data_IF_202139734615
#
_entry.id   IF_202139734615
#
_cell.length_a   1.000
_cell.length_b   1.000
_cell.length_c   1.000
_cell.angle_alpha   90.00
_cell.angle_beta   90.00
_cell.angle_gamma   90.00
#
_symmetry.space_group_name_H-M   'P 1'
#
loop_
_entity.id
_entity.type
_entity.pdbx_description
1 polymer ?
#
# COMPACT_ATOMS: atom_id res chain seq x y z
N UNK A 1 33.67 -3.27 -22.14
CA UNK A 1 33.12 -2.41 -22.65
C UNK A 1 31.91 -2.71 -22.13
N UNK A 2 31.08 -3.27 -22.35
CA UNK A 2 29.48 -3.53 -22.02
C UNK A 2 29.42 -4.21 -20.54
N UNK A 3 29.93 -4.88 -19.81
CA UNK A 3 30.37 -5.17 -18.71
C UNK A 3 30.34 -4.23 -17.74
N UNK A 4 30.42 -2.78 -17.88
CA UNK A 4 30.79 -1.50 -17.12
C UNK A 4 29.60 -0.78 -17.56
N UNK A 5 29.33 -1.01 -18.57
CA UNK A 5 28.08 0.22 -18.87
C UNK A 5 26.49 0.79 -18.27
N UNK A 6 26.28 1.64 -18.12
CA UNK A 6 25.11 2.37 -17.79
C UNK A 6 24.06 1.90 -18.66
N UNK A 7 22.62 1.71 -18.40
CA UNK A 7 22.09 1.78 -18.90
C UNK A 7 21.33 2.44 -19.73
N UNK A 8 20.89 2.60 -20.97
CA UNK A 8 20.32 3.97 -21.70
C UNK A 8 21.61 4.98 -21.88
N UNK A 9 22.74 4.47 -21.99
CA UNK A 9 23.94 5.15 -22.58
C UNK A 9 24.98 4.53 -23.15
N UNK A 10 25.47 4.98 -24.10
CA UNK A 10 26.54 4.84 -25.29
C UNK A 10 28.20 4.86 -24.49
N UNK A 11 29.07 3.74 -24.49
CA UNK A 11 29.68 3.75 -23.93
C UNK A 11 30.89 4.09 -25.17
N UNK A 12 31.84 4.75 -25.59
CA UNK A 12 32.72 5.18 -26.08
C UNK A 12 34.24 5.12 -25.74
N UNK A 13 35.39 4.69 -26.38
CA UNK A 13 36.90 4.30 -25.95
C UNK A 13 37.23 5.43 -26.56
N UNK A 14 38.22 5.37 -25.80
CA UNK A 14 39.23 6.58 -26.38
C UNK A 14 39.49 6.58 -28.09
N UNK A 15 40.02 5.28 -28.62
CA UNK A 15 40.32 5.31 -29.76
C UNK A 15 38.71 5.54 -30.92
N UNK A 16 37.57 5.30 -30.11
CA UNK A 16 36.45 5.58 -30.73
C UNK A 16 35.82 7.39 -31.12
N UNK A 17 36.55 7.85 -30.04
CA UNK A 17 36.33 9.36 -29.14
C UNK A 17 37.24 10.38 -30.45
N UNK A 18 38.02 9.47 -30.67
CA UNK A 18 39.01 10.84 -31.36
C UNK A 18 38.85 10.50 -33.19
N UNK A 19 38.05 9.53 -33.65
CA UNK A 19 37.57 9.17 -34.60
C UNK A 19 36.41 10.16 -34.66
N UNK A 20 35.71 10.08 -33.81
CA UNK A 20 34.27 10.69 -33.58
C UNK A 20 34.54 12.73 -33.05
N UNK A 21 36.08 12.47 -33.08
CA UNK A 21 36.21 14.19 -32.83
C UNK A 21 36.83 14.62 -34.25
N UNK A 22 37.26 13.41 -34.98
CA UNK A 22 37.57 13.93 -36.47
C UNK A 22 36.28 14.34 -37.28
N UNK A 23 35.35 13.32 -37.29
CA UNK A 23 33.90 13.40 -37.93
C UNK A 23 33.07 14.51 -37.60
N UNK A 24 33.24 15.14 -36.46
CA UNK A 24 32.31 16.31 -35.87
C UNK A 24 30.52 16.10 -35.93
N UNK A 25 30.38 16.62 -35.17
CA UNK A 25 29.31 16.72 -34.86
C UNK A 25 28.55 15.91 -34.07
N UNK A 26 29.27 15.07 -32.93
CA UNK A 26 29.17 14.36 -32.33
C UNK A 26 29.50 14.90 -30.58
N UNK A 27 28.36 14.95 -29.51
CA UNK A 27 28.84 15.49 -28.71
C UNK A 27 29.23 14.16 -27.48
N UNK A 28 30.32 14.17 -27.18
CA UNK A 28 31.36 13.38 -26.19
C UNK A 28 31.26 13.84 -24.58
N UNK A 29 31.02 13.60 -23.25
CA UNK A 29 31.16 13.98 -22.07
C UNK A 29 32.25 12.79 -21.19
N UNK A 30 33.24 13.15 -20.68
CA UNK A 30 34.40 12.10 -20.07
C UNK A 30 33.67 11.34 -18.74
N UNK A 31 33.41 10.26 -18.40
CA UNK A 31 32.94 9.53 -17.78
C UNK A 31 34.05 9.06 -16.71
N UNK A 32 35.09 9.36 -16.97
CA UNK A 32 36.52 8.74 -16.07
C UNK A 32 36.86 7.31 -16.47
N UNK A 33 37.78 6.43 -15.61
CA UNK A 33 39.15 5.83 -16.27
C UNK A 33 38.17 4.19 -15.93
N UNK A 34 38.15 3.45 -16.92
CA UNK A 34 37.54 2.13 -16.20
C UNK A 34 39.26 1.25 -16.41
N UNK A 35 38.94 -0.14 -15.42
CA UNK A 35 40.00 -0.89 -15.23
C UNK A 35 39.42 -2.06 -16.40
N UNK A 36 40.80 -2.07 -17.55
CA UNK A 36 40.12 -3.01 -18.87
C UNK A 36 41.44 -4.50 -18.25
N UNK A 37 40.99 -5.52 -18.06
CA UNK A 37 42.30 -6.78 -18.13
C UNK A 37 43.21 -6.57 -19.34
N UNK A 38 44.71 -6.44 -18.84
CA UNK A 38 45.51 -6.62 -19.92
C UNK A 38 45.61 -5.17 -20.45
N UNK A 39 44.71 -3.98 -20.53
CA UNK A 39 45.00 -2.79 -20.93
C UNK A 39 44.97 -1.83 -19.59
N UNK A 40 45.09 -2.14 -18.24
CA UNK A 40 45.11 -1.23 -17.09
C UNK A 40 43.64 -0.81 -17.28
N UNK A 41 44.34 0.80 -16.67
CA UNK A 41 43.04 2.00 -16.79
C UNK A 41 42.84 2.29 -18.11
N UNK A 42 42.21 2.68 -18.71
CA UNK A 42 41.97 3.34 -19.88
C UNK A 42 40.76 4.56 -19.49
N UNK A 43 40.79 5.68 -20.25
CA UNK A 43 39.90 6.81 -19.88
C UNK A 43 38.67 6.22 -21.09
N UNK A 44 36.84 6.37 -20.72
CA UNK A 44 36.21 6.47 -21.62
C UNK A 44 35.32 7.48 -21.03
N UNK A 45 34.33 7.75 -22.25
CA UNK A 45 33.33 8.50 -22.59
C UNK A 45 32.03 8.25 -23.05
N UNK A 46 31.08 9.36 -22.65
CA UNK A 46 29.38 8.69 -22.96
C UNK A 46 29.26 9.63 -24.20
N UNK A 47 28.59 8.99 -25.23
CA UNK A 47 28.15 9.64 -26.46
C UNK A 47 26.53 10.31 -25.74
N UNK A 48 26.96 11.31 -25.89
CA UNK A 48 25.46 12.08 -24.87
C UNK A 48 24.82 13.37 -26.09
N UNK A 49 25.29 13.20 -27.49
CA UNK A 49 24.23 13.75 -28.36
C UNK A 49 24.95 13.85 -29.85
N UNK A 50 24.17 14.61 -30.86
CA UNK A 50 24.90 14.46 -31.90
C UNK A 50 24.00 15.93 -32.64
N UNK A 51 24.69 16.67 -33.64
CA UNK A 51 24.08 17.71 -34.04
C UNK A 51 22.97 16.78 -34.96
N UNK A 52 22.18 17.68 -35.18
CA UNK A 52 20.49 17.58 -35.92
C UNK A 52 19.83 16.01 -35.58
N UNK A 53 20.22 15.98 -34.44
CA UNK A 53 19.35 15.12 -33.55
C UNK A 53 18.68 15.78 -32.02
N UNK A 54 17.85 15.94 -32.23
CA UNK A 54 16.65 16.91 -30.99
C UNK A 54 16.26 15.82 -29.76
N UNK A 55 16.09 14.89 -29.88
CA UNK A 55 15.35 13.50 -29.29
C UNK A 55 16.54 13.59 -27.78
N UNK A 56 15.86 14.19 -26.73
CA UNK A 56 16.44 13.87 -25.41
C UNK A 56 16.60 12.07 -24.88
N UNK A 57 17.97 12.50 -24.55
CA UNK A 57 18.39 10.97 -24.06
C UNK A 57 17.48 10.43 -22.59
N UNK A 58 17.06 9.27 -22.90
CA UNK A 58 16.00 8.72 -21.70
C UNK A 58 17.31 9.12 -20.57
N UNK A 59 16.38 9.42 -19.06
CA UNK A 59 17.51 9.96 -18.25
C UNK A 59 18.37 8.21 -17.75
N UNK A 60 19.33 7.95 -17.05
CA UNK A 60 20.06 6.62 -16.69
C UNK A 60 19.66 6.85 -15.45
N UNK A 61 19.15 5.31 -15.16
CA UNK A 61 19.12 4.98 -14.08
C UNK A 61 19.85 5.40 -13.10
N UNK A 62 19.77 5.74 -11.59
CA UNK A 62 20.55 6.22 -10.50
C UNK A 62 21.89 5.20 -10.42
N UNK A 63 22.59 5.66 -10.08
CA UNK A 63 23.38 4.63 -9.11
C UNK A 63 23.18 4.46 -7.92
N UNK A 64 22.25 5.34 -7.28
CA UNK A 64 21.66 4.70 -5.83
C UNK A 64 20.92 3.89 -5.99
N UNK A 65 21.03 3.20 -5.14
CA UNK A 65 20.19 1.34 -5.47
C UNK A 65 18.80 1.98 -4.44
N UNK A 66 18.93 3.28 -3.57
CA UNK A 66 17.32 3.36 -2.89
C UNK A 66 16.63 4.49 -3.98
N UNK A 67 17.63 5.06 -4.64
CA UNK A 67 16.73 5.72 -5.69
C UNK A 67 16.20 5.15 -6.86
N UNK A 68 16.90 3.79 -7.24
CA UNK A 68 16.57 3.07 -8.19
C UNK A 68 15.25 2.45 -7.71
N UNK A 69 15.34 1.73 -6.40
CA UNK A 69 14.09 0.97 -5.86
C UNK A 69 12.71 1.48 -5.99
N UNK A 70 13.07 3.22 -5.00
CA UNK A 70 12.20 4.27 -5.08
C UNK A 70 11.52 4.74 -6.71
N UNK A 71 12.15 4.42 -7.73
CA UNK A 71 11.21 4.44 -9.05
C UNK A 71 11.01 3.72 -9.56
N UNK A 72 11.64 2.45 -9.45
CA UNK A 72 10.58 1.17 -9.76
C UNK A 72 9.43 0.98 -9.12
N UNK A 73 9.21 1.22 -7.32
CA UNK A 73 8.13 1.30 -7.23
C UNK A 73 6.84 2.44 -7.64
N UNK A 74 7.13 3.06 -7.81
CA UNK A 74 6.48 4.56 -8.54
C UNK A 74 6.01 3.84 -9.91
N UNK A 75 7.32 3.17 -10.65
CA UNK A 75 6.53 3.29 -11.63
C UNK A 75 5.48 1.41 -11.74
N UNK A 76 5.51 1.01 -10.96
CA UNK A 76 4.50 0.07 -10.88
C UNK A 76 3.02 0.72 -10.08
N UNK A 77 2.97 1.91 -10.21
CA UNK A 77 1.38 2.75 -9.51
C UNK A 77 0.43 2.48 -10.15
N UNK A 78 0.02 2.23 -10.93
CA UNK A 78 -1.08 1.94 -11.71
C UNK A 78 -1.82 1.11 -10.51
N UNK A 79 -1.10 0.48 -9.85
CA UNK A 79 -2.01 -0.38 -8.62
C UNK A 79 -2.14 0.25 -7.90
N UNK A 80 -1.38 0.99 -6.91
CA UNK A 80 -1.93 1.85 -6.22
C UNK A 80 -3.27 2.74 -6.34
N UNK A 81 -3.82 3.34 -7.17
CA UNK A 81 -5.02 3.93 -7.47
C UNK A 81 -6.35 3.07 -7.22
N UNK A 82 -5.80 2.01 -7.46
CA UNK A 82 -6.65 0.60 -8.06
C UNK A 82 -6.91 0.11 -6.56
N UNK A 83 -6.23 -0.42 -5.41
CA UNK A 83 -6.08 -0.69 -4.06
C UNK A 83 -6.62 0.54 -3.77
N UNK A 84 -6.22 1.92 -3.56
CA UNK A 84 -6.66 3.26 -3.15
C UNK A 84 -8.14 3.01 -2.95
N UNK A 85 -8.81 3.10 -4.35
CA UNK A 85 -10.42 2.63 -4.90
C UNK A 85 -10.63 1.93 -3.50
N UNK A 86 -10.61 0.34 -3.83
CA UNK A 86 -10.62 -0.98 -3.50
C UNK A 86 -11.08 -0.71 -1.81
N UNK A 87 -9.81 -0.22 -1.16
CA UNK A 87 -9.88 0.43 0.14
C UNK A 87 -10.85 1.29 0.72
N UNK A 88 -11.51 2.41 -0.08
CA UNK A 88 -11.92 3.51 0.09
C UNK A 88 -13.66 2.71 0.40
N UNK A 89 -13.86 1.51 -0.88
CA UNK A 89 -15.06 0.88 -0.96
C UNK A 89 -15.41 -0.11 0.23
N UNK A 90 -13.99 -0.97 0.41
CA UNK A 90 -13.79 -1.93 1.66
C UNK A 90 -13.96 -0.98 3.08
N UNK A 91 -13.27 0.54 3.31
CA UNK A 91 -13.61 1.07 4.32
C UNK A 91 -15.49 1.23 4.81
N UNK A 92 -16.26 1.56 3.54
CA UNK A 92 -17.57 1.74 3.84
C UNK A 92 -17.70 1.18 4.26
N UNK A 93 -18.23 -0.11 4.02
CA UNK A 93 -18.74 -1.46 4.01
C UNK A 93 -18.88 -1.88 5.59
N UNK A 94 -17.28 -1.81 6.10
CA UNK A 94 -17.06 -2.18 7.71
C UNK A 94 -17.73 -1.11 8.34
N UNK A 95 -17.64 0.01 7.93
CA UNK A 95 -18.08 1.19 8.53
C UNK A 95 -19.84 0.89 9.02
N UNK A 96 -20.40 0.67 8.14
CA UNK A 96 -21.98 0.51 8.11
C UNK A 96 -22.43 -0.78 9.00
N UNK A 97 -21.77 -1.99 9.11
CA UNK A 97 -21.21 -3.22 9.64
C UNK A 97 -21.30 -2.54 10.77
N UNK A 98 -20.10 -2.45 11.28
CA UNK A 98 -19.90 -2.01 12.58
C UNK A 98 -20.71 -0.69 13.29
N UNK A 99 -21.37 -0.06 12.26
CA UNK A 99 -22.46 0.99 13.10
C UNK A 99 -24.11 -0.04 12.96
N UNK A 100 -24.05 -1.14 12.61
CA UNK A 100 -25.41 -1.86 12.53
C UNK A 100 -25.03 -2.35 13.71
N UNK A 101 -24.01 -2.85 14.14
CA UNK A 101 -23.91 -3.64 15.23
C UNK A 101 -24.25 -3.12 16.61
N UNK A 102 -23.41 -2.31 16.92
CA UNK A 102 -23.50 -1.18 17.61
C UNK A 102 -24.79 -0.88 18.24
N UNK A 103 -25.84 -0.48 16.99
CA UNK A 103 -27.43 0.24 16.92
C UNK A 103 -27.88 -1.30 17.76
N UNK A 104 -27.71 -2.24 17.41
CA UNK A 104 -28.12 -3.71 17.78
C UNK A 104 -27.64 -4.30 19.47
N UNK A 105 -27.03 -3.53 19.74
CA UNK A 105 -26.32 -3.82 21.15
C UNK A 105 -27.16 -2.90 22.02
N UNK A 106 -27.12 -1.96 21.79
CA UNK A 106 -27.57 -0.70 21.89
C UNK A 106 -29.38 -1.15 22.28
N UNK A 107 -30.04 -1.92 21.14
CA UNK A 107 -31.32 -2.26 21.46
C UNK A 107 -31.74 -3.57 22.31
N UNK A 108 -30.73 -4.41 22.30
CA UNK A 108 -30.60 -5.64 22.97
C UNK A 108 -30.44 -5.02 24.88
N UNK A 109 -30.10 -3.90 24.82
CA UNK A 109 -29.76 -3.77 26.68
C UNK A 109 -31.11 -2.98 27.11
N UNK A 110 -31.56 -2.29 26.47
CA UNK A 110 -33.19 -1.88 26.30
C UNK A 110 -34.54 -2.57 26.86
N UNK A 111 -34.20 -3.73 26.00
CA UNK A 111 -34.97 -4.91 25.93
C UNK A 111 -34.35 -5.80 27.27
N UNK A 112 -33.49 -5.92 27.67
CA UNK A 112 -33.50 -6.42 29.38
C UNK A 112 -33.66 -5.93 30.43
N UNK A 113 -33.43 -4.09 29.92
CA UNK A 113 -34.08 -3.91 30.76
C UNK A 113 -35.46 -3.60 31.06
N UNK A 114 -36.10 -3.67 29.89
CA UNK A 114 -38.09 -3.71 30.50
C UNK A 114 -38.21 -5.12 30.86
N UNK A 115 -37.55 -6.16 30.55
CA UNK A 115 -37.88 -7.47 31.10
C UNK A 115 -37.35 -7.76 32.60
N UNK A 116 -36.61 -6.94 33.17
CA UNK A 116 -35.85 -6.97 34.55
C UNK A 116 -37.36 -6.26 35.37
N UNK A 117 -37.42 -5.04 34.91
CA UNK A 117 -38.95 -4.01 35.56
C UNK A 117 -39.98 -4.97 35.19
N UNK A 118 -40.52 -5.23 34.24
CA UNK A 118 -41.56 -6.49 34.18
C UNK A 118 -41.27 -7.30 35.38
N UNK A 119 -40.30 -7.96 35.82
CA UNK A 119 -40.21 -9.07 36.58
C UNK A 119 -40.82 -8.41 37.92
N UNK A 120 -40.24 -7.60 37.89
CA UNK A 120 -40.46 -6.90 39.50
C UNK A 120 -41.35 -6.42 39.81
N UNK A 121 -42.10 -5.97 39.10
CA UNK A 121 -43.80 -5.58 39.18
C UNK A 121 -44.69 -7.06 39.44
N UNK A 122 -44.38 -8.05 38.44
CA UNK A 122 -44.59 -9.28 38.63
C UNK A 122 -44.64 -10.01 40.24
N UNK A 123 -43.51 -10.12 40.92
CA UNK A 123 -42.70 -10.22 42.06
C UNK A 123 -43.67 -9.67 43.02
N UNK A 124 -43.41 -8.22 42.64
CA UNK A 124 -44.37 -7.43 43.93
C UNK A 124 -45.87 -7.57 43.96
N UNK A 125 -46.59 -8.15 42.78
CA UNK A 125 -48.03 -8.41 42.77
C UNK A 125 -48.41 -9.78 43.33
N UNK A 126 -47.02 -10.82 43.44
CA UNK A 126 -47.11 -11.91 44.11
C UNK A 126 -47.18 -11.76 45.64
N UNK A 127 -46.44 -10.89 46.02
CA UNK A 127 -46.07 -10.73 47.02
C UNK A 127 -47.53 -10.30 48.04
N UNK A 128 -48.34 -9.92 47.46
CA UNK A 128 -49.42 -9.00 48.03
C UNK A 128 -50.93 -10.03 48.25
N UNK A 129 -51.04 -11.25 47.49
CA UNK A 129 -51.78 -11.79 47.68
C UNK A 129 -51.63 -13.57 48.53
N UNK A 130 -51.48 -13.36 49.87
CA UNK A 130 -51.48 -14.64 50.75
C UNK A 130 -52.60 -15.58 50.64
N UNK A 131 -52.50 -16.78 50.88
CA UNK A 131 -53.60 -17.32 50.61
C UNK A 131 -54.34 -17.78 52.04
N UNK A 132 -55.78 -17.75 51.85
CA UNK A 132 -56.93 -18.19 53.40
C UNK A 132 -56.87 -19.45 53.58
N UNK A 133 -56.61 -19.20 55.09
CA UNK A 133 -56.55 -20.85 55.65
C UNK A 133 -57.58 -22.13 55.28
N UNK A 134 -57.01 -23.41 55.79
CA UNK A 134 -57.65 -24.47 55.12
C UNK A 134 -58.87 -24.23 56.17
N UNK A 135 -60.24 -24.89 55.49
CA UNK A 135 -61.29 -24.89 56.44
C UNK A 135 -61.69 -26.55 55.81
N UNK A 136 -61.53 -27.39 57.32
CA UNK A 136 -61.46 -28.68 57.75
C UNK A 136 -62.86 -29.15 57.53
N UNK A 137 -63.49 -29.86 57.02
CA UNK A 137 -64.49 -30.78 57.46
C UNK A 137 -64.51 -32.42 56.59
N UNK A 138 -63.81 -33.44 57.55
CA UNK A 138 -64.55 -34.51 58.22
C UNK A 138 -65.47 -35.58 57.27
N UNK A 139 -65.10 -36.51 57.03
CA UNK A 139 -65.28 -38.09 57.24
C UNK A 139 -66.42 -38.51 58.10
N UNK A 140 -67.46 -39.32 58.50
CA UNK A 140 -67.03 -40.90 57.71
C UNK A 140 -68.43 -41.43 57.14
N UNK A 141 -68.32 -42.49 57.06
CA UNK A 141 -69.10 -43.71 56.14
C UNK A 141 -70.21 -44.11 57.48
#
# INVERSE_FOLDING_TARGET
MESTSTAFRIHVSPQTKAILDGLGGYHLEHRGKVLLKGKGEVDSYWLVGKDGFDKKLPDPPTDDPLEYLNEMINKISPISEANAAAQAHASKNTSEILESINRNLKRSEGSKNRNLRNKEKRHRQRKSKSPAAPDSMENPE
#
